data_IF_705126434555
#
_entry.id   IF_705126434555
#
_cell.length_a   1.000
_cell.length_b   1.000
_cell.length_c   1.000
_cell.angle_alpha   90.00
_cell.angle_beta   90.00
_cell.angle_gamma   90.00
#
_symmetry.space_group_name_H-M   'P 1'
#
loop_
_entity.id
_entity.type
_entity.pdbx_description
1 polymer ?
#
# COMPACT_ATOMS: atom_id res chain seq x y z
N UNK A 1 -3.12 -30.40 13.96
CA UNK A 1 -2.96 -28.88 14.37
C UNK A 1 -3.01 -27.76 13.44
N UNK A 2 -4.03 -27.29 13.61
CA UNK A 2 -3.97 -26.01 12.55
C UNK A 2 -3.00 -25.01 13.01
N UNK A 3 -2.40 -24.78 12.04
CA UNK A 3 -1.44 -23.62 12.19
C UNK A 3 -2.59 -22.27 11.72
N UNK A 4 -2.55 -21.60 12.57
CA UNK A 4 -2.82 -20.13 12.10
C UNK A 4 -2.41 -19.65 11.42
N UNK A 5 -2.45 -19.19 9.77
CA UNK A 5 -1.96 -18.26 8.55
C UNK A 5 -1.94 -16.87 8.98
N UNK A 6 -0.47 -16.15 9.19
CA UNK A 6 -0.05 -14.81 9.25
C UNK A 6 -0.58 -14.35 8.12
N UNK A 7 -1.20 -12.95 8.01
CA UNK A 7 -1.05 -12.58 6.60
C UNK A 7 -0.90 -10.83 6.59
N UNK A 8 0.32 -10.74 5.79
CA UNK A 8 1.06 -9.52 5.75
C UNK A 8 0.42 -8.96 4.66
N UNK A 9 0.23 -7.97 4.65
CA UNK A 9 -0.35 -6.69 3.55
C UNK A 9 0.19 -5.54 3.39
N UNK A 10 0.86 -5.21 2.62
CA UNK A 10 1.75 -3.66 2.55
C UNK A 10 0.81 -3.08 1.39
N UNK A 11 1.02 -1.22 2.05
CA UNK A 11 0.03 -0.18 1.31
C UNK A 11 1.14 0.04 0.96
N UNK A 12 1.15 0.44 -0.68
CA UNK A 12 1.86 1.27 -1.04
C UNK A 12 1.51 2.78 -1.07
N UNK A 13 1.84 3.80 -0.99
CA UNK A 13 0.99 5.14 -1.02
C UNK A 13 -0.06 5.05 0.50
N UNK A 14 0.30 6.05 1.33
CA UNK A 14 -0.24 6.37 2.71
C UNK A 14 -1.30 7.51 2.32
N UNK A 15 -2.18 7.95 1.13
CA UNK A 15 -2.75 9.05 0.78
C UNK A 15 -4.63 8.19 1.39
N UNK A 16 -5.25 9.22 0.74
CA UNK A 16 -6.85 8.78 1.58
C UNK A 16 -7.36 7.40 1.25
N UNK A 17 -6.85 6.76 -0.35
CA UNK A 17 -7.41 5.76 -0.30
C UNK A 17 -5.93 4.44 0.39
N UNK A 18 -4.96 4.81 0.31
CA UNK A 18 -4.21 3.92 1.46
C UNK A 18 -4.82 3.61 2.66
N UNK A 19 -5.20 4.90 3.56
CA UNK A 19 -5.19 4.73 4.45
C UNK A 19 -6.60 4.63 4.88
N UNK A 20 -7.30 4.43 4.13
CA UNK A 20 -8.85 4.20 4.33
C UNK A 20 -8.85 2.66 4.14
N UNK A 21 -8.05 1.65 3.03
CA UNK A 21 -7.85 0.90 3.01
C UNK A 21 -6.88 -0.14 3.96
N UNK A 22 -6.32 0.82 4.46
CA UNK A 22 -5.26 0.14 6.16
C UNK A 22 -6.79 0.09 6.81
N UNK A 23 -7.51 1.36 7.23
CA UNK A 23 -8.69 0.99 8.33
C UNK A 23 -9.49 -0.09 8.26
N UNK A 24 -9.49 -0.54 6.89
CA UNK A 24 -10.88 -1.75 6.39
C UNK A 24 -10.53 -2.51 6.46
N UNK A 25 -8.79 -2.78 6.34
CA UNK A 25 -7.91 -4.51 6.38
C UNK A 25 -8.35 -4.63 8.08
N UNK A 26 -7.89 -3.20 8.95
CA UNK A 26 -7.65 -3.51 10.15
C UNK A 26 -8.94 -4.21 10.70
N UNK A 27 -10.10 -3.09 10.60
CA UNK A 27 -11.32 -3.67 11.00
C UNK A 27 -12.41 -4.85 10.91
N UNK A 28 -12.04 -5.65 9.77
CA UNK A 28 -12.29 -6.78 9.25
C UNK A 28 -10.82 -8.08 10.01
N UNK A 29 -10.39 -7.65 10.24
CA UNK A 29 -9.16 -8.65 10.86
C UNK A 29 -8.73 -9.27 9.51
N UNK A 30 -8.06 -8.72 8.20
CA UNK A 30 -7.83 -9.84 7.07
C UNK A 30 -6.31 -9.66 7.39
N UNK A 31 -5.67 -8.81 7.80
CA UNK A 31 -4.48 -8.88 8.04
C UNK A 31 -3.59 -9.15 9.58
N UNK A 32 -2.73 -9.97 9.24
CA UNK A 32 -2.23 -9.80 10.99
C UNK A 32 -0.88 -8.69 11.12
N UNK A 33 -0.63 -8.19 9.91
CA UNK A 33 0.87 -7.08 10.07
C UNK A 33 -0.09 -6.39 8.11
N UNK A 34 0.49 -5.32 9.07
CA UNK A 34 0.08 -4.25 7.79
C UNK A 34 1.09 -3.37 7.76
N UNK A 35 2.06 -2.98 6.85
CA UNK A 35 2.97 -2.34 6.63
C UNK A 35 2.70 -1.00 5.27
N UNK A 36 2.50 0.46 5.96
CA UNK A 36 2.21 1.61 5.33
C UNK A 36 3.72 2.27 4.36
N UNK A 37 4.08 2.31 3.20
CA UNK A 37 4.92 3.05 2.50
C UNK A 37 4.80 3.95 2.51
N UNK A 38 5.03 5.22 2.31
CA UNK A 38 5.12 6.34 1.14
C UNK A 38 6.26 7.22 1.10
N UNK A 39 6.82 7.58 0.37
CA UNK A 39 7.69 8.69 -0.22
C UNK A 39 8.15 9.91 1.12
N UNK A 40 6.91 9.89 1.19
CA UNK A 40 6.28 11.55 2.77
C UNK A 40 6.24 10.16 4.01
N UNK A 41 7.84 10.08 4.60
CA UNK A 41 7.76 9.18 5.90
C UNK A 41 7.13 9.89 6.92
N UNK A 42 6.74 10.41 7.23
CA UNK A 42 6.13 11.15 8.43
C UNK A 42 4.44 10.85 8.17
N UNK A 43 4.13 10.89 7.10
CA UNK A 43 2.72 10.61 6.38
C UNK A 43 2.42 9.39 6.69
N UNK A 44 3.20 8.45 6.35
CA UNK A 44 3.20 7.07 6.50
C UNK A 44 3.79 6.72 7.81
N UNK A 45 4.24 7.31 8.66
CA UNK A 45 3.83 7.06 10.44
C UNK A 45 3.10 7.14 10.83
N UNK A 46 2.53 8.87 10.50
CA UNK A 46 1.37 9.41 11.11
C UNK A 46 0.27 8.62 11.05
N UNK A 47 -0.44 8.24 9.91
CA UNK A 47 -1.27 7.15 9.74
C UNK A 47 -0.79 5.89 10.53
N UNK A 48 0.01 5.92 10.12
CA UNK A 48 0.15 3.72 11.00
C UNK A 48 -0.08 3.78 12.45
N UNK A 49 1.07 5.18 13.12
CA UNK A 49 0.10 5.51 14.49
C UNK A 49 -1.11 5.81 14.91
N UNK A 50 -2.16 6.45 13.78
CA UNK A 50 -3.25 6.94 14.37
C UNK A 50 -3.84 5.23 14.09
N UNK A 51 -3.72 4.36 12.75
CA UNK A 51 -4.40 3.44 13.01
C UNK A 51 -4.11 2.38 13.98
N UNK A 52 -2.95 2.53 14.50
CA UNK A 52 -2.56 1.37 16.09
C UNK A 52 -3.18 1.61 16.43
N UNK A 53 -3.94 3.05 17.20
CA UNK A 53 -4.37 3.53 18.58
C UNK A 53 -5.81 2.56 18.53
N UNK A 54 -6.36 2.51 17.41
CA UNK A 54 -7.58 1.97 17.06
C UNK A 54 -7.36 0.63 17.22
N UNK A 55 -6.11 -0.08 16.88
CA UNK A 55 -6.33 -1.25 17.29
C UNK A 55 -6.63 -2.02 18.39
N UNK A 56 -6.57 -1.87 19.64
CA UNK A 56 -6.98 -2.07 20.92
C UNK A 56 -8.42 -2.25 21.31
N UNK A 57 -9.60 -2.32 20.00
CA UNK A 57 -10.81 -2.21 19.85
C UNK A 57 -10.71 -3.27 18.90
N UNK A 58 -10.28 -3.77 18.31
CA UNK A 58 -10.44 -4.57 17.17
C UNK A 58 -9.66 -6.08 16.86
N UNK A 59 -9.38 -6.97 16.22
CA UNK A 59 -8.55 -8.19 16.70
C UNK A 59 -6.99 -7.83 16.52
N UNK A 60 -6.15 -8.30 16.59
CA UNK A 60 -4.60 -8.23 17.56
C UNK A 60 -3.83 -8.07 15.91
N UNK A 61 -3.30 -6.74 15.50
CA UNK A 61 -2.64 -6.63 14.15
C UNK A 61 -2.05 -5.50 14.57
N UNK A 62 -0.81 -6.07 13.85
CA UNK A 62 0.67 -5.19 13.70
C UNK A 62 0.39 -4.20 13.04
N UNK A 63 0.72 -2.90 13.09
CA UNK A 63 0.17 -1.60 11.82
C UNK A 63 1.58 -0.99 11.96
N UNK A 64 2.55 -0.81 11.24
CA UNK A 64 3.57 0.33 11.44
C UNK A 64 3.98 0.57 9.91
N UNK A 65 4.36 1.63 10.22
CA UNK A 65 5.17 2.87 8.91
C UNK A 65 7.16 1.78 8.56
N UNK A 66 7.07 1.81 7.16
CA UNK A 66 8.63 1.35 6.99
C UNK A 66 9.12 2.09 5.91
N UNK A 67 10.14 1.49 5.26
CA UNK A 67 10.61 1.52 3.75
C UNK A 67 10.23 0.33 2.97
N UNK A 68 10.79 0.27 1.62
CA UNK A 68 10.25 -1.14 0.99
C UNK A 68 11.35 -2.23 1.92
N UNK A 69 12.09 -2.09 2.17
CA UNK A 69 12.56 -3.53 2.86
C UNK A 69 12.00 -4.06 3.83
N UNK A 70 11.12 -3.62 4.90
CA UNK A 70 9.79 -3.80 5.84
C UNK A 70 8.90 -4.78 4.45
N UNK A 71 8.40 -4.22 4.07
CA UNK A 71 7.72 -4.96 2.80
C UNK A 71 7.82 -6.60 2.69
N UNK A 72 9.31 -6.68 2.85
CA UNK A 72 9.46 -8.05 2.51
C UNK A 72 8.79 -9.42 3.16
N UNK A 73 8.15 -10.51 2.19
CA UNK A 73 7.51 -11.71 2.38
C UNK A 73 5.93 -11.27 2.38
N UNK A 74 5.39 -10.06 1.89
CA UNK A 74 4.21 -9.61 2.13
C UNK A 74 3.43 -10.57 1.08
N UNK A 75 2.20 -10.82 1.78
CA UNK A 75 1.37 -12.01 0.94
C UNK A 75 0.41 -10.93 -0.30
N UNK A 76 0.44 -10.18 0.40
CA UNK A 76 -0.28 -8.97 -0.63
C UNK A 76 0.26 -7.48 -0.59
N UNK A 77 0.37 -7.02 -1.94
CA UNK A 77 1.01 -5.75 -1.60
C UNK A 77 -0.08 -5.11 -2.86
N UNK A 78 -0.83 -3.73 -1.69
CA UNK A 78 -1.74 -2.87 -2.63
C UNK A 78 -0.81 -1.43 -2.73
N UNK A 79 -1.25 -1.08 -4.20
CA UNK A 79 -0.48 0.11 -4.45
C UNK A 79 -1.71 1.06 -4.56
N UNK A 80 -1.41 2.11 -4.15
CA UNK A 80 -2.43 3.01 -4.25
C UNK A 80 -1.81 4.31 -4.18
N UNK A 81 -0.15 4.39 -4.66
CA UNK A 81 0.04 5.70 -5.01
C UNK A 81 0.10 6.35 -6.12
N UNK A 82 0.06 7.41 -6.24
CA UNK A 82 -0.23 8.22 -7.84
C UNK A 82 -0.74 9.57 -7.45
N UNK A 83 -0.74 10.76 -8.82
CA UNK A 83 -0.81 11.44 -8.05
C UNK A 83 -2.40 11.92 -9.10
N UNK A 84 -3.39 13.22 -8.24
CA UNK A 84 -4.16 13.48 -9.18
C UNK A 84 -3.86 14.74 -10.02
N UNK A 85 -5.25 14.84 -10.60
CA UNK A 85 -4.25 16.19 -11.42
C UNK A 85 -4.86 17.44 -10.66
N UNK A 86 -3.66 18.28 -11.87
CA UNK A 86 -3.70 20.01 -11.56
C UNK A 86 -3.96 20.63 -12.09
N UNK A 87 -4.41 21.84 -11.92
CA UNK A 87 -5.40 22.75 -12.24
C UNK A 87 -4.09 22.90 -13.91
N UNK A 88 -4.57 22.90 -15.46
CA UNK A 88 -3.82 23.06 -16.91
C UNK A 88 -3.51 21.88 -17.28
N UNK A 89 -3.55 20.31 -16.34
CA UNK A 89 -3.07 19.40 -16.20
C UNK A 89 -3.98 18.31 -17.74
N UNK A 90 -3.49 17.62 -18.75
CA UNK A 90 -4.55 16.39 -19.59
C UNK A 90 -4.32 15.36 -19.04
N UNK A 91 -5.18 14.38 -19.31
CA UNK A 91 -5.18 12.92 -18.76
C UNK A 91 -3.82 12.65 -18.93
N UNK A 92 -3.64 12.97 -20.44
CA UNK A 92 -2.19 12.35 -20.44
C UNK A 92 -1.06 12.59 -20.12
N UNK A 93 -0.90 13.71 -19.05
CA UNK A 93 0.08 14.23 -18.41
C UNK A 93 0.09 13.23 -16.76
N UNK A 94 -1.48 13.06 -16.29
CA UNK A 94 -1.69 12.47 -15.56
C UNK A 94 -1.13 10.94 -16.05
N UNK A 95 -1.51 10.30 -16.59
CA UNK A 95 -1.00 8.80 -17.24
C UNK A 95 0.19 8.46 -16.91
N UNK A 96 1.27 9.62 -17.68
CA UNK A 96 2.88 9.99 -17.90
C UNK A 96 3.66 9.76 -16.21
N UNK A 97 2.61 10.48 -15.40
CA UNK A 97 3.32 10.86 -14.12
C UNK A 97 3.15 9.29 -13.06
N UNK A 98 2.13 9.00 -13.39
CA UNK A 98 1.60 7.57 -12.48
C UNK A 98 2.46 6.33 -12.99
N UNK A 99 2.74 6.31 -14.55
CA UNK A 99 3.57 5.46 -15.04
C UNK A 99 5.16 5.52 -14.63
N UNK A 100 5.76 6.54 -14.21
CA UNK A 100 6.95 7.10 -13.71
C UNK A 100 6.48 6.55 -12.44
N UNK A 101 6.17 6.75 -11.62
CA UNK A 101 5.53 6.63 -10.17
C UNK A 101 6.12 4.98 -10.20
N UNK A 102 5.17 4.80 -10.95
CA UNK A 102 5.15 2.83 -11.21
C UNK A 102 5.93 2.16 -10.97
N UNK A 103 7.32 2.48 -12.36
CA UNK A 103 8.10 1.86 -12.60
C UNK A 103 9.63 2.27 -11.23
N UNK A 104 9.16 3.28 -10.43
CA UNK A 104 10.08 3.41 -9.00
C UNK A 104 9.31 2.18 -8.19
N UNK A 105 7.91 2.26 -8.08
CA UNK A 105 7.82 1.08 -6.85
C UNK A 105 7.88 -0.43 -7.85
N UNK A 106 7.21 -0.74 -8.61
CA UNK A 106 7.23 -1.79 -8.71
C UNK A 106 8.75 -2.63 -8.51
N UNK A 107 9.62 -2.19 -9.51
CA UNK A 107 11.16 -3.27 -8.93
C UNK A 107 11.43 -3.15 -7.83
N UNK A 108 10.93 -2.10 -6.85
CA UNK A 108 11.17 -2.33 -5.20
C UNK A 108 10.34 -3.27 -4.66
N UNK A 109 8.76 -3.43 -4.65
CA UNK A 109 7.96 -4.20 -4.26
C UNK A 109 8.59 -6.08 -4.87
N UNK A 110 8.69 -5.91 -6.01
CA UNK A 110 9.32 -7.08 -6.34
C UNK A 110 10.30 -8.21 -6.09
N UNK A 111 11.09 -6.90 -5.74
CA UNK A 111 12.85 -7.19 -5.09
C UNK A 111 12.31 -7.81 -3.54
N UNK A 112 11.19 -7.52 -2.26
CA UNK A 112 11.35 -7.52 -1.29
C UNK A 112 10.03 -8.84 -1.16
N UNK A 113 9.34 -9.08 -2.45
CA UNK A 113 8.07 -9.61 -2.54
C UNK A 113 7.95 -10.36 -3.66
N UNK A 114 8.74 -10.81 -4.06
CA UNK A 114 8.37 -11.49 -5.38
C UNK A 114 7.57 -12.57 -5.64
N UNK A 115 7.12 -13.38 -4.56
CA UNK A 115 5.67 -14.07 -4.89
C UNK A 115 4.11 -13.61 -4.01
N UNK A 116 4.54 -11.93 -3.99
CA UNK A 116 2.81 -11.54 -3.35
C UNK A 116 2.09 -11.05 -4.70
N UNK A 117 0.96 -11.30 -4.38
CA UNK A 117 -0.23 -10.50 -5.21
C UNK A 117 -0.08 -8.74 -5.08
N UNK A 118 0.17 -8.57 -6.67
CA UNK A 118 0.16 -7.42 -6.43
C UNK A 118 -1.60 -6.84 -7.23
N UNK A 119 -2.34 -5.99 -6.24
CA UNK A 119 -3.71 -4.84 -6.29
C UNK A 119 -3.23 -3.70 -6.54
N UNK A 120 -3.70 -3.63 -8.11
CA UNK A 120 -3.27 -2.12 -8.48
C UNK A 120 -4.61 -1.37 -8.28
N UNK A 121 -4.64 -0.36 -7.57
CA UNK A 121 -5.78 0.73 -6.96
C UNK A 121 -5.67 2.13 -8.04
N UNK A 122 -4.66 2.20 -8.14
CA UNK A 122 -4.30 3.66 -8.75
C UNK A 122 -4.73 3.74 -10.32
N UNK A 123 -5.36 5.06 -10.51
CA UNK A 123 -5.76 5.28 -11.82
C UNK A 123 -4.58 5.44 -12.84
N UNK A 124 -4.56 5.10 -14.06
CA UNK A 124 -5.55 4.12 -14.44
C UNK A 124 -5.49 3.35 -14.38
N UNK A 125 -6.21 2.15 -14.11
CA UNK A 125 -5.82 0.68 -13.10
C UNK A 125 -5.43 -0.03 -14.36
N UNK A 126 -6.50 -0.12 -15.53
CA UNK A 126 -5.84 -1.15 -16.81
C UNK A 126 -4.48 -0.89 -17.45
N UNK A 127 -4.18 0.18 -17.12
CA UNK A 127 -2.75 0.73 -18.33
C UNK A 127 -1.52 0.32 -17.09
N UNK A 128 -1.87 0.96 -15.74
CA UNK A 128 -0.68 0.45 -14.80
C UNK A 128 -0.49 -0.92 -14.68
N UNK A 129 -1.83 -1.87 -14.54
CA UNK A 129 -1.72 -3.34 -14.50
C UNK A 129 -0.83 -4.30 -15.38
N UNK A 130 -1.39 -3.55 -16.58
CA UNK A 130 -0.67 -4.07 -18.19
C UNK A 130 0.70 -3.62 -17.56
N UNK A 131 1.32 -2.94 -17.46
CA UNK A 131 2.64 -2.50 -17.58
C UNK A 131 3.59 -3.36 -16.19
N UNK A 132 2.85 -3.60 -15.15
CA UNK A 132 3.46 -4.27 -13.99
C UNK A 132 3.76 -5.65 -14.44
#
# INVERSE_FOLDING_TARGET
MIREKTNKISIIGAGFVGSTTAFALMQDGLASEIVIVDINKDKAHAEAMDLAQGAAFVKSVDIKSGDYADTKDSDIVIITAGVGPKPGETRLDIINKNLKIFQSIVPEVVKYSPNSILLVVSNPVDILTYID
#
